data_IF_729197922547
#
_entry.id   IF_729197922547
#
_cell.length_a   1.000
_cell.length_b   1.000
_cell.length_c   1.000
_cell.angle_alpha   90.00
_cell.angle_beta   90.00
_cell.angle_gamma   90.00
#
_symmetry.space_group_name_H-M   'P 1'
#
loop_
_entity.id
_entity.type
_entity.pdbx_description
1 polymer ?
#
# COMPACT_ATOMS: atom_id res chain seq x y z
N UNK A 1 -4.41 -0.22 -1.87
CA UNK A 1 -4.94 -1.41 -2.45
C UNK A 1 -3.83 -2.80 -2.13
N UNK A 2 -4.31 -3.80 -2.29
CA UNK A 2 -3.34 -5.30 -1.82
C UNK A 2 -3.90 -5.81 -2.62
N UNK A 3 -3.19 -7.49 -2.44
CA UNK A 3 -3.53 -8.84 -2.75
C UNK A 3 -4.46 -9.34 -3.00
N UNK A 4 -5.40 -9.59 -2.11
CA UNK A 4 -6.15 -10.47 -1.27
C UNK A 4 -7.93 -9.85 -2.20
N UNK A 5 -7.65 -8.19 -2.19
CA UNK A 5 -8.50 -7.37 -2.77
C UNK A 5 -8.44 -7.58 -4.47
N UNK A 6 -7.60 -8.10 -5.38
CA UNK A 6 -7.67 -8.23 -6.81
C UNK A 6 -7.86 -10.00 -7.18
N UNK A 7 -8.28 -10.04 -8.23
CA UNK A 7 -8.11 -11.05 -9.04
C UNK A 7 -7.88 -11.26 -10.49
N UNK A 8 -7.46 -12.21 -11.46
CA UNK A 8 -7.27 -12.23 -12.45
C UNK A 8 -8.43 -12.63 -13.05
N UNK A 9 -9.03 -12.16 -13.91
CA UNK A 9 -10.45 -12.57 -15.11
C UNK A 9 -10.13 -12.40 -16.22
N UNK A 10 -10.64 -12.93 -17.47
CA UNK A 10 -11.01 -13.30 -18.74
C UNK A 10 -10.63 -12.25 -19.33
N UNK A 11 -11.06 -10.77 -19.16
CA UNK A 11 -11.29 -9.40 -19.55
C UNK A 11 -10.02 -8.56 -19.15
N UNK A 12 -9.34 -8.91 -18.02
CA UNK A 12 -8.27 -7.97 -17.08
C UNK A 12 -8.59 -8.66 -15.82
N UNK A 13 -8.05 -7.68 -15.22
CA UNK A 13 -7.98 -7.29 -13.63
C UNK A 13 -9.31 -6.92 -13.18
N UNK A 14 -9.81 -7.24 -11.57
CA UNK A 14 -10.64 -7.42 -11.07
C UNK A 14 -10.36 -6.80 -9.81
N UNK A 15 -11.10 -5.76 -9.14
CA UNK A 15 -10.60 -5.19 -7.81
C UNK A 15 -11.93 -4.91 -6.86
N UNK A 16 -11.94 -5.76 -5.69
CA UNK A 16 -13.19 -5.82 -4.76
C UNK A 16 -12.95 -4.71 -3.42
N UNK A 17 -13.88 -5.12 -2.91
CA UNK A 17 -13.95 -4.49 -1.26
C UNK A 17 -12.62 -3.11 -1.19
N UNK A 18 -13.96 -2.26 -1.93
CA UNK A 18 -13.00 -0.87 -1.58
C UNK A 18 -13.17 -0.38 -0.36
N UNK A 19 -12.17 0.73 0.34
CA UNK A 19 -12.47 1.71 1.02
C UNK A 19 -12.27 3.36 0.26
N UNK A 20 -12.79 3.35 -0.68
CA UNK A 20 -12.93 4.59 -1.43
C UNK A 20 -12.89 5.45 -0.62
N UNK A 21 -12.34 6.88 -0.91
CA UNK A 21 -12.30 8.20 -0.92
C UNK A 21 -11.43 8.72 -1.47
N UNK A 22 -11.83 10.45 -1.54
CA UNK A 22 -10.61 11.12 -1.96
C UNK A 22 -9.75 11.84 -1.38
N UNK A 23 -8.60 10.79 -1.58
CA UNK A 23 -7.03 11.04 -1.21
C UNK A 23 -6.20 11.22 -2.15
N UNK A 24 -5.06 11.24 -1.99
CA UNK A 24 -3.63 10.87 -2.54
C UNK A 24 -3.55 9.87 -3.23
N UNK A 25 -3.36 9.40 -4.37
CA UNK A 25 -3.21 8.16 -5.17
C UNK A 25 -2.11 7.58 -4.63
N UNK A 26 -1.64 8.33 -3.90
CA UNK A 26 0.06 7.38 -3.50
C UNK A 26 -0.59 6.58 -2.67
N UNK A 27 -1.33 6.53 -1.68
CA UNK A 27 -1.64 6.22 -0.69
C UNK A 27 -2.12 4.52 -1.37
N UNK A 28 -2.31 4.55 -2.45
CA UNK A 28 -3.04 3.37 -3.09
C UNK A 28 -1.84 2.34 -3.37
N UNK A 29 -0.59 3.07 -4.38
CA UNK A 29 0.42 2.50 -4.83
C UNK A 29 1.70 2.11 -3.44
N UNK A 30 1.77 3.01 -2.49
CA UNK A 30 2.54 2.62 -1.50
C UNK A 30 2.42 1.26 -0.61
N UNK A 31 1.32 0.86 -0.76
CA UNK A 31 1.08 -0.59 -0.07
C UNK A 31 1.44 -1.88 -0.90
N UNK A 32 2.03 -1.66 -2.24
CA UNK A 32 2.32 -2.45 -3.18
C UNK A 32 3.78 -3.42 -2.46
N UNK A 33 4.87 -2.77 -1.92
CA UNK A 33 5.61 -3.64 -1.92
C UNK A 33 5.52 -4.13 -0.28
N UNK A 34 4.34 -3.97 0.24
CA UNK A 34 4.08 -5.34 1.59
C UNK A 34 3.40 -6.33 0.87
N UNK A 35 3.12 -6.41 -0.49
CA UNK A 35 2.44 -7.41 -0.93
C UNK A 35 3.35 -8.22 -1.91
N UNK A 36 4.19 -8.50 -1.80
CA UNK A 36 5.44 -9.06 -2.96
C UNK A 36 5.07 -9.99 -3.65
N UNK A 37 3.69 -10.38 -3.65
CA UNK A 37 2.88 -11.57 -4.52
C UNK A 37 2.52 -10.97 -5.67
N UNK A 38 2.78 -9.61 -5.70
CA UNK A 38 1.98 -8.91 -6.99
C UNK A 38 2.50 -8.66 -7.75
N UNK A 39 2.74 -8.24 -9.41
CA UNK A 39 3.87 -8.28 -10.24
C UNK A 39 4.26 -6.88 -9.63
N UNK A 40 5.55 -6.70 -10.08
CA UNK A 40 6.11 -5.06 -9.76
C UNK A 40 5.45 -4.21 -10.97
N UNK A 41 5.47 -5.26 -12.08
CA UNK A 41 5.25 -4.24 -13.32
C UNK A 41 3.80 -3.83 -13.70
N UNK A 42 2.98 -3.72 -12.32
CA UNK A 42 2.28 -2.54 -11.82
C UNK A 42 2.77 -1.25 -11.44
N UNK A 43 3.96 -1.29 -10.86
CA UNK A 43 4.35 0.19 -10.98
C UNK A 43 4.90 0.92 -12.19
N UNK A 44 5.55 -0.24 -13.16
CA UNK A 44 5.69 0.41 -14.64
C UNK A 44 4.60 1.14 -15.65
N UNK A 45 3.77 -0.21 -15.45
CA UNK A 45 2.44 0.10 -15.96
C UNK A 45 1.53 1.57 -15.37
N UNK A 46 1.80 2.12 -14.06
CA UNK A 46 1.24 3.16 -13.69
C UNK A 46 2.06 4.26 -13.91
N UNK A 47 3.61 4.16 -13.83
CA UNK A 47 4.18 5.18 -14.25
C UNK A 47 3.96 5.78 -15.62
N UNK A 48 3.74 4.64 -15.81
CA UNK A 48 3.32 5.29 -17.78
C UNK A 48 2.41 5.48 -18.19
N UNK A 49 1.86 5.92 -17.22
CA UNK A 49 0.26 6.74 -17.19
C UNK A 49 0.22 7.83 -16.72
N UNK A 50 0.89 7.75 -15.34
CA UNK A 50 0.75 9.08 -14.49
C UNK A 50 2.05 8.98 -13.43
N UNK A 51 2.90 9.78 -14.01
CA UNK A 51 4.23 9.77 -13.10
C UNK A 51 3.99 9.83 -11.94
N UNK A 52 4.67 8.95 -10.91
CA UNK A 52 4.93 9.99 -9.49
C UNK A 52 5.81 10.77 -8.99
N UNK A 53 5.56 11.79 -7.86
CA UNK A 53 6.85 12.79 -8.03
C UNK A 53 8.16 11.64 -7.63
N UNK A 54 9.41 12.54 -7.82
CA UNK A 54 10.47 11.47 -7.40
C UNK A 54 10.69 11.66 -6.16
N UNK A 55 9.82 12.31 -4.99
CA UNK A 55 9.92 12.39 -3.82
C UNK A 55 9.04 11.23 -3.17
N UNK A 56 8.36 10.58 -3.92
CA UNK A 56 7.27 9.56 -3.65
C UNK A 56 7.75 8.29 -2.42
N UNK A 57 8.96 8.49 -2.41
CA UNK A 57 9.67 6.97 -2.03
C UNK A 57 9.66 7.81 -0.08
N UNK A 58 10.03 9.01 -0.31
CA UNK A 58 10.18 9.57 1.11
C UNK A 58 9.20 9.88 2.11
N UNK A 59 7.57 9.61 0.88
CA UNK A 59 6.33 9.79 1.72
C UNK A 59 5.62 8.36 2.02
N UNK A 60 6.41 7.48 0.94
CA UNK A 60 5.76 6.00 1.15
C UNK A 60 5.33 5.41 2.74
N UNK A 61 6.58 5.39 3.54
CA UNK A 61 6.40 4.81 4.79
C UNK A 61 5.59 5.99 6.00
N UNK A 62 5.11 6.81 5.40
CA UNK A 62 3.66 7.59 6.39
C UNK A 62 2.57 6.88 5.89
N UNK A 63 2.29 6.57 4.74
CA UNK A 63 0.97 6.05 3.99
C UNK A 63 0.73 5.12 4.21
N UNK A 64 2.05 3.60 4.21
CA UNK A 64 1.92 2.33 4.86
C UNK A 64 1.60 2.07 6.42
N UNK A 65 1.76 3.19 7.08
CA UNK A 65 1.60 3.16 8.70
C UNK A 65 -0.10 3.15 8.96
N UNK A 66 -1.01 4.12 8.17
CA UNK A 66 -2.29 3.28 8.01
C UNK A 66 -2.67 2.62 8.14
N UNK A 67 -2.41 1.74 7.33
CA UNK A 67 -2.61 0.15 7.02
C UNK A 67 -2.18 -0.72 8.03
N UNK A 68 -0.80 -0.39 8.42
CA UNK A 68 -0.02 -1.33 9.62
C UNK A 68 -0.94 -1.11 10.93
N UNK A 69 -1.03 0.25 11.15
CA UNK A 69 -2.12 0.68 12.48
C UNK A 69 -3.26 0.10 12.62
N UNK A 70 -4.13 -0.20 11.32
CA UNK A 70 -5.80 -0.78 10.85
C UNK A 70 -5.50 -2.37 11.15
N UNK A 71 -4.08 -3.24 10.63
CA UNK A 71 -4.03 -4.31 11.26
C UNK A 71 -3.91 -4.52 12.45
N UNK A 72 -3.15 -3.87 12.95
CA UNK A 72 -2.72 -3.48 14.50
C UNK A 72 -3.91 -3.66 15.21
N UNK A 73 -4.97 -2.88 14.82
CA UNK A 73 -6.20 -2.70 16.00
C UNK A 73 -7.24 -4.07 15.07
N UNK A 74 -7.24 -4.61 14.05
CA UNK A 74 -8.25 -5.89 13.70
C UNK A 74 -7.61 -7.07 14.38
N UNK A 75 -6.52 -6.86 14.46
CA UNK A 75 -5.87 -8.44 14.24
C UNK A 75 -5.01 -8.48 15.96
N UNK A 76 -4.31 -7.62 16.20
CA UNK A 76 -3.08 -7.91 17.08
C UNK A 76 -2.20 -8.36 16.83
N UNK A 77 -1.53 -8.80 18.26
CA UNK A 77 -0.14 -10.25 17.98
C UNK A 77 0.81 -9.11 17.60
N UNK A 78 1.04 -10.09 16.47
CA UNK A 78 2.70 -8.81 15.49
C UNK A 78 2.67 -8.11 15.20
N UNK A 79 1.11 -7.67 14.79
CA UNK A 79 0.50 -6.48 14.24
C UNK A 79 0.85 -5.42 14.85
N UNK A 80 0.76 -5.18 16.21
CA UNK A 80 1.23 -4.37 16.53
C UNK A 80 2.73 -4.38 16.79
N UNK A 81 3.74 -4.94 17.01
CA UNK A 81 4.94 -4.84 16.97
C UNK A 81 5.34 -4.39 15.61
N UNK A 82 4.66 -5.15 14.12
CA UNK A 82 5.30 -4.07 13.32
C UNK A 82 4.84 -2.78 12.67
N UNK A 83 3.77 -2.14 13.70
CA UNK A 83 3.11 -0.81 13.16
C UNK A 83 3.84 -0.19 14.13
N UNK A 84 4.20 -0.45 15.09
CA UNK A 84 5.62 -0.07 16.57
C UNK A 84 6.73 0.59 15.74
N UNK A 85 7.12 -0.90 14.89
CA UNK A 85 8.96 -0.19 13.97
C UNK A 85 8.63 0.52 13.15
N UNK A 86 7.59 0.84 12.31
CA UNK A 86 7.17 1.44 11.62
C UNK A 86 7.16 2.50 12.07
N UNK A 87 6.22 3.02 12.86
CA UNK A 87 6.14 4.30 13.49
C UNK A 87 7.52 5.10 13.91
N UNK A 88 8.58 4.13 14.53
CA UNK A 88 9.51 4.54 14.82
C UNK A 88 10.12 4.60 13.75
N UNK A 89 10.77 4.26 12.66
CA UNK A 89 11.49 4.53 11.81
C UNK A 89 10.85 6.06 10.98
N UNK A 90 9.80 6.09 11.27
CA UNK A 90 9.11 6.98 10.49
C UNK A 90 9.34 8.47 10.75
N UNK A 91 9.31 8.14 12.80
CA UNK A 91 9.61 9.71 13.81
C UNK A 91 11.04 9.46 13.59
N UNK A 92 12.40 8.95 13.27
CA UNK A 92 13.58 8.96 13.49
C UNK A 92 14.08 9.75 11.69
N UNK A 93 13.40 9.38 10.95
CA UNK A 93 13.40 10.58 9.79
C UNK A 93 13.65 11.56 10.31
#
# INVERSE_FOLDING_TARGET
>A
MWSENCAQGPNGPYIFDPACYWGDRECDLAMLPLHPEQPPQIYDGYQSVSPLPGDFLDRQPVYQLYTLLNRAILFGGEHLVNAQRALDRVLAA
#
